data_IF_243296738663
#
_entry.id   IF_243296738663
#
_cell.length_a   1.000
_cell.length_b   1.000
_cell.length_c   1.000
_cell.angle_alpha   90.00
_cell.angle_beta   90.00
_cell.angle_gamma   90.00
#
_symmetry.space_group_name_H-M   'P 1'
#
loop_
_entity.id
_entity.type
_entity.pdbx_description
1 polymer ?
#
# COMPACT_ATOMS: atom_id res chain seq x y z
N UNK A 1 11.66 29.81 -32.92
CA UNK A 1 10.57 29.32 -31.60
C UNK A 1 9.36 28.95 -31.61
N UNK A 2 9.37 27.31 -32.27
CA UNK A 2 8.01 27.16 -32.03
C UNK A 2 7.75 25.39 -32.16
N UNK A 3 8.85 24.71 -32.42
CA UNK A 3 8.86 23.71 -32.33
C UNK A 3 8.95 22.70 -30.86
N UNK A 4 8.81 23.26 -29.68
CA UNK A 4 8.81 22.94 -28.56
C UNK A 4 7.09 22.58 -28.29
N UNK A 5 6.55 23.55 -28.52
CA UNK A 5 4.93 23.14 -27.51
C UNK A 5 4.45 22.45 -28.79
N UNK A 6 4.71 21.97 -30.06
CA UNK A 6 4.06 20.72 -30.94
C UNK A 6 4.33 19.75 -30.51
N UNK A 7 5.90 19.56 -30.09
CA UNK A 7 6.12 18.36 -29.62
C UNK A 7 5.71 18.08 -28.61
N UNK A 8 4.91 19.12 -27.39
CA UNK A 8 4.73 18.34 -26.21
C UNK A 8 3.52 17.99 -26.30
N UNK A 9 2.46 18.78 -27.71
CA UNK A 9 0.91 19.12 -27.64
C UNK A 9 1.06 17.58 -28.61
N UNK A 10 2.03 17.16 -29.52
CA UNK A 10 1.63 15.90 -30.18
C UNK A 10 2.07 14.72 -28.84
N UNK A 11 3.04 14.73 -28.26
CA UNK A 11 3.37 13.35 -27.39
C UNK A 11 2.09 13.53 -26.44
N UNK A 12 1.50 14.73 -25.84
CA UNK A 12 0.37 14.41 -25.11
C UNK A 12 -0.87 13.88 -25.42
N UNK A 13 -1.08 14.18 -26.80
CA UNK A 13 -2.11 13.59 -27.86
C UNK A 13 -2.24 12.10 -28.27
N UNK A 14 -0.56 11.82 -28.50
CA UNK A 14 -0.27 10.41 -28.97
C UNK A 14 -0.49 9.26 -27.64
N UNK A 15 -0.27 9.88 -25.85
CA UNK A 15 -0.15 9.10 -24.92
C UNK A 15 -1.19 9.20 -24.36
N UNK A 16 -1.81 10.49 -24.30
CA UNK A 16 -2.90 10.47 -23.24
C UNK A 16 -4.42 11.06 -24.39
N UNK A 17 -4.65 9.90 -25.14
CA UNK A 17 -6.00 10.15 -26.03
C UNK A 17 -6.84 9.72 -25.42
N UNK A 18 -7.92 11.80 -25.05
CA UNK A 18 -8.98 11.78 -24.42
C UNK A 18 -9.79 12.37 -25.57
N UNK A 19 -9.60 12.72 -26.40
CA UNK A 19 -10.45 13.21 -28.12
C UNK A 19 -9.54 12.55 -29.35
N UNK A 20 -10.46 12.05 -30.31
CA UNK A 20 -9.71 11.86 -31.30
C UNK A 20 -9.74 13.35 -32.03
N UNK A 21 -8.48 13.70 -32.37
CA UNK A 21 -8.32 14.66 -33.20
C UNK A 21 -7.32 14.39 -34.31
N UNK A 22 -7.63 14.69 -35.78
CA UNK A 22 -6.54 14.09 -37.26
C UNK A 22 -5.44 14.94 -36.69
N UNK A 23 -4.87 14.77 -37.81
CA UNK A 23 -3.39 15.54 -38.00
C UNK A 23 -3.37 17.20 -38.44
N UNK A 24 -4.67 17.59 -39.12
CA UNK A 24 -4.75 18.70 -39.34
C UNK A 24 -5.38 19.60 -38.20
N UNK A 25 -6.25 19.28 -37.02
CA UNK A 25 -6.61 19.71 -35.92
C UNK A 25 -5.79 19.63 -34.69
N UNK A 26 -4.84 18.44 -35.02
CA UNK A 26 -3.59 19.17 -34.17
C UNK A 26 -2.81 20.34 -33.92
N UNK A 27 -2.49 20.09 -36.39
CA UNK A 27 -1.96 21.15 -36.13
C UNK A 27 -2.24 22.50 -36.16
N UNK A 28 -3.54 22.69 -36.14
CA UNK A 28 -3.84 24.13 -35.84
C UNK A 28 -4.56 24.62 -34.71
N UNK A 29 -4.18 23.27 -33.79
CA UNK A 29 -4.28 23.59 -32.27
C UNK A 29 -2.38 24.01 -31.42
N UNK A 30 -1.65 23.45 -32.50
CA UNK A 30 -0.56 23.44 -32.20
C UNK A 30 -0.28 25.57 -32.46
N UNK A 31 -0.95 25.80 -33.85
CA UNK A 31 -0.49 27.22 -34.16
C UNK A 31 -1.64 28.13 -33.19
N UNK A 32 -2.39 28.15 -32.36
CA UNK A 32 -3.41 28.62 -31.70
C UNK A 32 -2.48 28.54 -30.42
N UNK A 33 -1.58 27.70 -30.13
CA UNK A 33 -0.98 27.89 -28.80
C UNK A 33 0.21 28.56 -28.58
N UNK A 34 0.86 29.14 -29.86
CA UNK A 34 1.96 29.83 -30.71
C UNK A 34 1.65 31.20 -30.20
N UNK A 35 0.09 31.42 -30.65
CA UNK A 35 -0.32 32.96 -30.48
C UNK A 35 -0.97 32.81 -29.02
N UNK A 36 -0.86 32.25 -28.44
CA UNK A 36 -0.95 32.09 -26.80
C UNK A 36 -0.11 32.66 -26.26
N UNK A 37 1.25 31.95 -26.51
CA UNK A 37 2.49 31.98 -26.45
C UNK A 37 2.87 33.49 -26.08
N UNK A 38 3.13 33.84 -27.56
CA UNK A 38 3.23 35.07 -27.76
C UNK A 38 2.50 35.84 -27.10
N UNK A 39 1.02 36.34 -26.62
CA UNK A 39 0.19 36.81 -26.26
C UNK A 39 0.43 37.14 -24.47
N UNK A 40 1.02 36.24 -23.76
CA UNK A 40 1.50 36.23 -22.26
C UNK A 40 2.41 36.97 -21.94
N UNK A 41 4.00 36.78 -22.81
CA UNK A 41 4.89 37.73 -22.56
C UNK A 41 5.87 37.47 -23.80
N UNK A 42 5.80 38.66 -24.54
CA UNK A 42 6.80 38.99 -25.71
C UNK A 42 8.25 38.92 -25.39
N UNK A 43 8.36 39.02 -24.13
CA UNK A 43 9.80 38.61 -23.68
C UNK A 43 10.83 37.99 -22.78
N UNK A 44 9.81 37.08 -22.11
CA UNK A 44 10.31 35.89 -21.81
C UNK A 44 9.88 34.12 -22.39
N UNK A 45 10.26 34.43 -23.49
CA UNK A 45 9.51 33.12 -24.29
C UNK A 45 9.48 31.76 -23.57
N UNK A 46 10.61 31.66 -22.93
CA UNK A 46 10.30 30.12 -22.33
C UNK A 46 9.08 30.01 -21.05
N UNK A 47 9.50 31.19 -20.47
CA UNK A 47 8.17 31.09 -18.98
C UNK A 47 6.92 31.24 -20.24
N UNK A 48 6.86 31.63 -20.74
CA UNK A 48 5.44 32.09 -21.94
C UNK A 48 5.20 30.66 -22.00
N UNK A 49 6.10 30.08 -23.07
CA UNK A 49 5.88 28.41 -23.14
C UNK A 49 5.75 27.16 -22.00
N UNK A 50 6.18 27.58 -21.01
CA UNK A 50 5.92 27.26 -19.54
C UNK A 50 4.81 27.14 -19.09
N UNK A 51 4.00 28.64 -19.21
CA UNK A 51 2.87 28.95 -18.51
C UNK A 51 1.86 27.98 -19.64
N UNK A 52 1.99 28.53 -21.03
CA UNK A 52 1.13 27.70 -21.68
C UNK A 52 0.89 25.82 -22.11
N UNK A 53 2.60 25.43 -21.52
CA UNK A 53 2.04 24.17 -21.31
C UNK A 53 1.68 23.68 -20.16
N UNK A 54 1.32 23.91 -18.69
CA UNK A 54 0.71 23.89 -17.94
C UNK A 54 -0.59 24.21 -18.01
N UNK A 55 -1.15 25.64 -18.07
CA UNK A 55 -2.11 25.80 -18.25
C UNK A 55 -3.05 24.72 -19.16
N UNK A 56 -2.55 25.07 -20.71
CA UNK A 56 -3.55 24.46 -22.09
C UNK A 56 -3.26 23.29 -22.45
N UNK A 57 -1.88 22.40 -22.36
CA UNK A 57 -1.83 21.26 -22.21
C UNK A 57 -1.83 20.14 -21.32
N UNK A 58 -1.54 20.16 -20.05
CA UNK A 58 -1.30 19.54 -18.83
C UNK A 58 -2.79 20.01 -18.17
N UNK A 59 -3.18 20.93 -17.37
CA UNK A 59 -4.18 21.76 -17.43
C UNK A 59 -5.59 21.63 -17.90
N UNK A 60 -5.79 21.03 -19.13
CA UNK A 60 -6.63 20.16 -20.23
C UNK A 60 -6.52 18.87 -19.73
N UNK A 61 -5.81 17.81 -19.45
CA UNK A 61 -5.75 16.32 -19.18
C UNK A 61 -6.71 16.35 -18.69
N UNK A 62 -7.57 15.32 -18.55
CA UNK A 62 -8.63 14.27 -17.54
C UNK A 62 -7.35 14.07 -16.78
N UNK A 63 -7.69 14.09 -15.27
CA UNK A 63 -6.63 14.09 -14.03
C UNK A 63 -6.61 12.13 -13.90
N UNK A 64 -8.23 11.03 -14.28
CA UNK A 64 -8.55 10.34 -13.82
C UNK A 64 -7.39 9.34 -15.40
N UNK A 65 -7.49 9.86 -16.61
CA UNK A 65 -7.06 9.22 -17.89
C UNK A 65 -5.21 9.12 -17.41
N UNK A 66 -4.50 9.91 -16.83
CA UNK A 66 -3.12 10.34 -16.82
C UNK A 66 -2.84 8.98 -15.34
N UNK A 67 -3.72 9.14 -14.43
CA UNK A 67 -3.95 8.01 -13.29
C UNK A 67 -3.67 7.03 -14.04
N UNK A 68 -4.81 6.75 -14.48
CA UNK A 68 -4.50 5.02 -15.73
C UNK A 68 -3.69 4.59 -16.08
N UNK A 69 -3.58 5.85 -17.01
CA UNK A 69 -2.06 5.36 -18.26
C UNK A 69 -1.16 5.07 -17.22
N UNK A 70 -0.32 5.81 -16.23
CA UNK A 70 0.66 5.50 -15.22
C UNK A 70 0.23 3.77 -14.74
N UNK A 71 -0.86 3.40 -13.95
CA UNK A 71 -1.36 2.14 -12.97
C UNK A 71 -2.07 1.29 -14.18
N UNK A 72 -1.40 1.41 -15.55
CA UNK A 72 -2.42 0.61 -16.57
C UNK A 72 -2.55 -0.95 -16.19
N UNK A 73 -1.56 -1.29 -15.85
CA UNK A 73 -1.30 -2.74 -15.06
C UNK A 73 -2.27 -3.27 -13.90
N UNK A 74 -2.12 -2.56 -12.98
CA UNK A 74 -3.22 -2.13 -12.06
C UNK A 74 -4.61 -2.43 -12.17
N UNK A 75 -4.88 -1.03 -12.75
CA UNK A 75 -6.80 -1.51 -13.41
C UNK A 75 -7.17 -2.40 -14.65
N UNK A 76 -5.74 -2.59 -15.26
CA UNK A 76 -6.21 -4.44 -16.26
C UNK A 76 -6.76 -5.21 -15.21
N UNK A 77 -5.53 -5.66 -14.82
CA UNK A 77 -5.82 -6.84 -14.01
C UNK A 77 -7.15 -6.80 -12.93
N UNK A 78 -7.48 -5.89 -12.22
CA UNK A 78 -8.48 -6.00 -11.60
C UNK A 78 -10.25 -6.11 -12.14
N UNK A 79 -9.70 -5.83 -13.44
CA UNK A 79 -10.55 -6.65 -14.72
C UNK A 79 -11.23 -8.12 -14.47
N UNK A 80 -9.79 -8.70 -14.20
CA UNK A 80 -10.21 -10.35 -14.31
C UNK A 80 -9.85 -11.03 -12.85
N UNK A 81 -9.05 -10.60 -12.28
CA UNK A 81 -8.80 -10.95 -10.62
C UNK A 81 -9.37 -9.79 -9.29
N UNK A 82 -10.10 -10.63 -8.52
CA UNK A 82 -10.60 -10.35 -7.80
C UNK A 82 -9.78 -9.89 -6.17
N UNK A 83 -10.01 -8.41 -5.57
CA UNK A 83 -9.37 -7.82 -4.61
C UNK A 83 -8.95 -9.42 -3.67
N UNK A 84 -7.69 -9.45 -2.51
CA UNK A 84 -8.42 -10.29 -1.32
C UNK A 84 -8.88 -9.79 -0.59
N UNK A 85 -9.85 -10.50 0.43
CA UNK A 85 -10.29 -10.19 1.48
C UNK A 85 -9.98 -10.23 2.74
N UNK A 86 -9.66 -8.98 3.15
CA UNK A 86 -9.20 -8.74 4.10
C UNK A 86 -9.53 -9.17 5.52
N UNK A 87 -10.89 -8.94 5.49
CA UNK A 87 -12.08 -9.74 6.42
C UNK A 87 -11.79 -10.91 7.23
N UNK A 88 -11.15 -12.11 6.67
CA UNK A 88 -10.73 -12.94 6.57
C UNK A 88 -9.50 -13.12 7.69
N UNK A 89 -9.88 -13.39 8.97
CA UNK A 89 -8.76 -13.18 9.67
C UNK A 89 -7.54 -14.50 9.57
N UNK A 90 -6.31 -14.10 9.55
CA UNK A 90 -5.21 -15.23 9.60
C UNK A 90 -4.86 -16.30 10.42
N UNK A 91 -4.79 -17.36 9.73
CA UNK A 91 -4.14 -18.72 10.56
C UNK A 91 -3.21 -18.67 10.20
N UNK A 92 -2.92 -20.42 11.01
CA UNK A 92 -1.50 -20.71 11.03
C UNK A 92 -0.88 -21.10 9.92
N UNK A 93 -2.14 -21.30 8.92
CA UNK A 93 -1.33 -21.90 6.99
C UNK A 93 -0.45 -20.27 6.80
N UNK A 94 -1.09 -18.95 6.83
CA UNK A 94 -0.47 -18.00 6.12
C UNK A 94 0.80 -17.76 7.20
N UNK A 95 1.32 -18.03 8.47
CA UNK A 95 2.29 -17.91 8.68
C UNK A 95 3.60 -19.28 8.32
N UNK A 96 3.07 -20.01 8.48
CA UNK A 96 3.57 -21.49 7.68
C UNK A 96 5.45 -20.99 6.41
N UNK A 97 5.32 -19.80 6.26
CA UNK A 97 6.53 -19.64 5.40
C UNK A 97 7.63 -19.63 5.46
N UNK A 98 7.75 -18.96 7.23
CA UNK A 98 8.85 -18.37 8.13
C UNK A 98 9.27 -19.53 8.71
N UNK A 99 8.43 -20.54 8.61
CA UNK A 99 9.63 -22.03 9.55
C UNK A 99 10.31 -22.43 8.11
N UNK A 100 9.79 -22.52 6.96
CA UNK A 100 10.87 -22.58 5.68
C UNK A 100 11.96 -21.50 5.59
N UNK A 101 11.60 -20.66 5.80
CA UNK A 101 12.75 -19.24 5.60
C UNK A 101 13.59 -19.84 6.55
N UNK A 102 13.28 -19.65 8.11
CA UNK A 102 14.12 -19.89 8.93
C UNK A 102 15.02 -21.68 9.11
N UNK A 103 14.68 -22.05 8.14
CA UNK A 103 15.42 -23.30 7.79
C UNK A 103 16.53 -23.36 6.59
N UNK A 104 15.78 -22.50 5.24
CA UNK A 104 16.80 -21.86 4.20
C UNK A 104 17.69 -21.40 5.46
N UNK A 105 17.62 -20.42 6.20
CA UNK A 105 18.50 -19.54 6.72
C UNK A 105 19.31 -20.02 7.79
N UNK A 106 19.82 -21.61 8.27
CA UNK A 106 19.83 -21.71 9.37
C UNK A 106 20.08 -21.21 10.06
N UNK A 107 18.95 -21.01 10.67
CA UNK A 107 18.48 -20.16 12.04
C UNK A 107 17.63 -20.64 13.05
N UNK A 108 17.77 -20.34 14.56
CA UNK A 108 16.36 -21.22 14.84
C UNK A 108 14.84 -20.97 14.18
N UNK A 109 14.35 -21.85 14.32
CA UNK A 109 12.34 -21.74 14.18
C UNK A 109 11.80 -20.83 15.03
N UNK A 110 11.30 -19.91 14.10
CA UNK A 110 10.35 -18.94 14.86
C UNK A 110 9.24 -19.97 15.50
N UNK A 111 8.88 -19.08 17.09
CA UNK A 111 7.99 -19.64 18.06
C UNK A 111 7.13 -18.76 18.01
N UNK A 112 5.38 -19.07 18.54
CA UNK A 112 4.58 -18.63 18.33
C UNK A 112 4.62 -18.52 19.47
N UNK A 113 3.84 -16.67 19.93
CA UNK A 113 3.79 -16.15 21.30
C UNK A 113 2.65 -16.82 22.59
N UNK A 114 2.33 -17.43 21.91
CA UNK A 114 0.85 -18.26 22.54
C UNK A 114 0.03 -17.31 23.58
N UNK A 115 0.62 -16.55 24.31
CA UNK A 115 -0.15 -15.12 24.61
C UNK A 115 0.84 -14.18 24.90
N UNK A 116 0.42 -12.84 23.86
CA UNK A 116 1.46 -11.87 23.82
C UNK A 116 1.61 -10.78 25.09
N UNK A 117 0.57 -11.05 25.89
CA UNK A 117 0.63 -10.64 27.50
C UNK A 117 1.80 -10.95 28.00
N UNK A 118 1.91 -12.28 27.88
CA UNK A 118 2.75 -13.02 28.94
C UNK A 118 4.01 -13.26 28.43
N UNK A 119 4.50 -12.50 27.15
CA UNK A 119 5.70 -12.51 26.13
C UNK A 119 6.78 -11.40 27.39
N UNK A 120 7.89 -12.31 27.17
CA UNK A 120 8.77 -11.71 28.07
C UNK A 120 10.20 -11.42 27.14
N UNK A 121 10.44 -11.56 25.81
CA UNK A 121 11.68 -11.60 24.84
C UNK A 121 12.03 -9.82 24.92
N UNK A 122 12.33 -9.88 23.69
CA UNK A 122 12.89 -8.32 23.40
C UNK A 122 11.44 -7.84 22.77
N UNK A 123 11.44 -6.88 23.97
CA UNK A 123 10.22 -5.69 23.59
C UNK A 123 10.42 -4.33 22.69
N UNK A 124 9.88 -3.79 22.03
CA UNK A 124 8.08 -4.30 21.75
C UNK A 124 8.04 -5.66 21.40
N UNK A 125 7.03 -6.28 21.32
CA UNK A 125 6.78 -7.18 20.31
C UNK A 125 6.79 -7.39 19.12
N UNK A 126 5.95 -6.20 18.48
CA UNK A 126 5.95 -5.69 17.39
C UNK A 126 7.17 -5.08 16.72
N UNK A 127 8.18 -5.11 17.29
CA UNK A 127 9.42 -5.34 16.53
C UNK A 127 10.09 -6.49 16.04
N UNK A 128 9.42 -7.50 16.43
CA UNK A 128 9.92 -8.85 16.48
C UNK A 128 9.07 -9.93 15.85
N UNK A 129 8.00 -9.54 15.62
CA UNK A 129 6.55 -10.20 15.13
C UNK A 129 6.96 -10.51 13.91
N UNK A 130 6.34 -11.63 12.69
CA UNK A 130 6.52 -11.76 11.86
C UNK A 130 5.47 -12.04 11.22
N UNK A 131 4.97 -11.07 10.00
CA UNK A 131 3.90 -10.50 9.30
C UNK A 131 3.02 -11.86 9.03
N UNK A 132 1.97 -12.55 9.02
CA UNK A 132 1.17 -13.36 8.01
C UNK A 132 1.37 -12.87 6.32
N UNK A 133 1.35 -14.16 5.77
CA UNK A 133 1.62 -14.29 4.33
C UNK A 133 -0.02 -13.54 3.47
N UNK A 134 0.31 -12.31 2.97
CA UNK A 134 -0.52 -11.96 2.12
C UNK A 134 -0.43 -11.70 0.31
N UNK A 135 -1.16 -12.30 -0.06
CA UNK A 135 -1.22 -13.09 -1.66
C UNK A 135 -1.57 -11.66 -2.86
N UNK A 136 -1.10 -10.42 -2.01
CA UNK A 136 -1.13 -9.10 -2.78
C UNK A 136 -1.37 -9.03 -4.18
N UNK A 137 -2.79 -8.73 -4.85
CA UNK A 137 -2.43 -8.52 -6.67
C UNK A 137 -2.29 -7.12 -6.59
N UNK A 138 -2.58 -7.19 -7.97
CA UNK A 138 -2.92 -5.50 -8.48
C UNK A 138 -4.20 -5.62 -8.71
N UNK A 139 -5.27 -6.44 -8.29
CA UNK A 139 -6.56 -6.04 -8.30
C UNK A 139 -6.51 -5.34 -6.49
N UNK A 140 -5.97 -5.55 -5.64
CA UNK A 140 -5.70 -5.23 -4.33
C UNK A 140 -4.74 -3.54 -4.47
N UNK A 141 -3.72 -3.69 -5.12
CA UNK A 141 -3.07 -2.48 -5.43
C UNK A 141 -4.19 -1.42 -5.86
N UNK A 142 -5.04 -1.86 -6.86
CA UNK A 142 -5.82 -1.00 -7.61
C UNK A 142 -6.95 -0.58 -6.50
N UNK A 143 -7.15 -1.43 -5.88
CA UNK A 143 -8.67 -0.43 -4.64
C UNK A 143 -7.79 0.32 -3.53
N UNK A 144 -6.19 0.14 -3.56
CA UNK A 144 -5.80 0.88 -2.47
C UNK A 144 -5.26 2.12 -3.30
N UNK A 145 -5.04 2.47 -4.89
CA UNK A 145 -5.19 3.56 -5.61
C UNK A 145 -6.47 4.33 -5.96
N UNK A 146 -7.32 3.53 -5.67
CA UNK A 146 -8.78 4.47 -5.57
C UNK A 146 -9.15 5.04 -4.47
N UNK A 147 -8.63 4.14 -3.18
CA UNK A 147 -8.99 4.38 -1.63
C UNK A 147 -7.77 5.75 -1.46
N UNK A 148 -6.64 6.13 -1.98
CA UNK A 148 -6.12 6.87 -1.88
C UNK A 148 -6.17 8.39 -3.21
N UNK A 149 -7.00 8.08 -4.21
CA UNK A 149 -7.73 9.59 -5.04
C UNK A 149 -8.56 9.48 -4.42
N UNK A 150 -9.59 8.88 -3.69
CA UNK A 150 -10.72 9.22 -3.06
C UNK A 150 -10.56 10.43 -1.61
N UNK A 151 -8.86 9.92 -1.19
CA UNK A 151 -8.68 10.80 0.10
C UNK A 151 -7.90 12.28 -0.56
N UNK A 152 -6.91 11.93 -1.40
CA UNK A 152 -5.80 13.11 -1.71
C UNK A 152 -6.74 13.78 -3.09
N UNK A 153 -7.40 13.29 -3.93
CA UNK A 153 -7.93 13.97 -5.07
C UNK A 153 -6.62 13.20 -6.06
N UNK A 154 -6.67 13.71 -7.32
CA UNK A 154 -5.98 14.11 -8.43
C UNK A 154 -6.14 14.87 -9.35
N UNK A 155 -4.93 15.76 -9.56
CA UNK A 155 -5.05 17.55 -9.87
C UNK A 155 -4.40 17.01 -11.53
N UNK A 156 -4.96 17.81 -12.86
CA UNK A 156 -4.50 17.66 -14.32
C UNK A 156 -3.04 17.21 -14.15
N UNK A 157 -2.31 16.46 -15.03
CA UNK A 157 -0.85 15.75 -14.67
C UNK A 157 -0.73 15.32 -13.96
N UNK A 158 -1.18 14.81 -12.71
CA UNK A 158 -0.76 13.98 -11.49
C UNK A 158 -1.25 12.70 -11.87
N UNK A 159 -0.50 11.87 -10.96
CA UNK A 159 -0.73 10.72 -10.72
C UNK A 159 -0.53 9.95 -9.81
N UNK A 160 -0.94 9.62 -8.52
CA UNK A 160 -0.60 8.44 -7.66
C UNK A 160 0.20 6.96 -7.63
N UNK A 161 0.81 6.93 -7.21
CA UNK A 161 1.69 5.62 -7.21
C UNK A 161 1.91 4.80 -5.85
N UNK A 162 1.76 3.60 -5.77
CA UNK A 162 2.37 3.03 -4.57
C UNK A 162 2.70 1.73 -4.88
N UNK A 163 3.73 1.67 -3.73
CA UNK A 163 5.09 0.37 -3.77
C UNK A 163 4.11 -0.27 -3.47
N UNK A 164 4.65 -1.84 -3.98
CA UNK A 164 3.86 -2.32 -3.92
C UNK A 164 4.55 -4.20 -4.21
N UNK A 165 4.18 -4.96 -2.81
CA UNK A 165 3.41 -5.07 -2.14
C UNK A 165 3.56 -4.60 -0.99
N UNK A 166 2.64 -4.22 -0.08
CA UNK A 166 2.52 -3.62 1.40
C UNK A 166 3.51 -3.79 2.31
N UNK A 167 4.20 -3.63 3.40
CA UNK A 167 4.71 -4.09 4.19
C UNK A 167 3.86 -4.24 5.53
N UNK A 168 3.64 -5.72 6.30
CA UNK A 168 2.61 -5.40 7.69
C UNK A 168 3.70 -5.36 8.97
N UNK A 169 3.14 -5.05 9.52
CA UNK A 169 3.41 -4.38 11.15
C UNK A 169 2.35 -5.15 12.30
N UNK A 170 2.94 -5.66 13.08
CA UNK A 170 1.93 -5.51 13.95
C UNK A 170 1.47 -4.33 14.86
N UNK A 171 0.18 -4.11 15.09
CA UNK A 171 -0.32 -2.62 15.41
C UNK A 171 -0.48 -2.95 17.22
N UNK A 172 -1.72 -4.18 17.45
CA UNK A 172 -1.78 -4.51 18.57
C UNK A 172 -2.01 -5.97 18.53
N UNK A 173 -0.99 -6.78 19.35
CA UNK A 173 -1.16 -7.82 20.08
C UNK A 173 -2.70 -8.68 20.11
N UNK A 174 -3.08 -8.24 20.47
CA UNK A 174 -4.49 -8.68 21.20
C UNK A 174 -4.61 -9.40 22.43
N UNK A 175 -5.20 -9.78 22.73
CA UNK A 175 -5.63 -10.33 24.20
C UNK A 175 -6.19 -11.77 24.38
N UNK A 176 -5.62 -12.54 24.93
CA UNK A 176 -6.40 -13.76 25.31
C UNK A 176 -6.52 -14.07 27.18
N UNK A 177 -7.62 -14.39 27.03
CA UNK A 177 -8.58 -14.10 28.34
C UNK A 177 -7.85 -15.69 28.25
N UNK A 178 -7.45 -16.36 29.45
CA UNK A 178 -7.14 -17.19 30.33
C UNK A 178 -8.54 -17.44 31.41
N UNK A 179 -9.25 -18.41 31.57
CA UNK A 179 -10.08 -18.79 32.70
C UNK A 179 -9.81 -19.23 34.01
N UNK A 180 -10.46 -18.58 34.94
CA UNK A 180 -9.81 -19.05 35.93
C UNK A 180 -9.70 -20.67 35.98
N UNK A 181 -8.76 -21.73 36.93
CA UNK A 181 -9.10 -23.08 37.07
C UNK A 181 -10.70 -23.31 38.04
N UNK A 182 -11.63 -23.92 36.96
CA UNK A 182 -12.95 -23.82 38.38
C UNK A 182 -12.31 -25.75 38.69
N UNK A 183 -12.84 -25.89 40.04
CA UNK A 183 -12.74 -27.28 41.19
C UNK A 183 -13.08 -27.98 40.47
N UNK A 184 -12.62 -29.20 40.28
CA UNK A 184 -12.84 -30.65 40.21
C UNK A 184 -14.08 -31.49 41.50
N UNK A 185 -14.44 -32.20 41.82
CA UNK A 185 -15.19 -32.57 43.27
C UNK A 185 -14.31 -32.86 44.46
N UNK A 186 -12.76 -33.48 44.02
CA UNK A 186 -12.04 -33.59 44.66
C UNK A 186 -11.34 -32.47 45.71
N UNK A 187 -11.25 -30.88 45.00
CA UNK A 187 -10.68 -29.79 45.01
C UNK A 187 -11.97 -29.17 45.30
N UNK A 188 -12.96 -28.77 45.69
CA UNK A 188 -13.88 -27.76 45.30
C UNK A 188 -13.52 -26.93 47.39
N UNK A 189 -13.13 -27.70 47.66
CA UNK A 189 -12.63 -26.98 49.35
C UNK A 189 -11.54 -25.96 49.11
N UNK A 190 -10.60 -26.48 47.83
CA UNK A 190 -9.49 -25.77 47.80
C UNK A 190 -9.62 -24.62 46.63
N UNK A 191 -10.55 -24.96 45.87
CA UNK A 191 -10.66 -23.95 44.77
C UNK A 191 -10.23 -23.75 43.91
N UNK A 192 -9.61 -25.42 43.62
CA UNK A 192 -8.83 -25.95 42.81
C UNK A 192 -7.61 -26.47 42.79
N UNK A 193 -7.08 -26.77 41.96
CA UNK A 193 -5.51 -27.40 42.21
C UNK A 193 -4.60 -27.35 40.89
N UNK A 194 -3.63 -26.38 40.42
CA UNK A 194 -3.17 -26.52 39.29
C UNK A 194 -2.03 -27.89 39.11
N UNK A 195 -1.89 -28.67 40.12
CA UNK A 195 -1.17 -30.04 39.94
C UNK A 195 -2.46 -31.01 39.72
N UNK A 196 -3.49 -30.93 39.51
CA UNK A 196 -4.91 -31.81 39.02
C UNK A 196 -5.23 -31.50 37.74
N UNK A 197 -5.06 -32.88 36.74
CA UNK A 197 -5.39 -33.11 35.80
C UNK A 197 -6.83 -32.04 35.42
N UNK A 198 -7.70 -32.88 35.99
CA UNK A 198 -9.37 -32.32 36.21
C UNK A 198 -9.27 -31.03 36.55
N UNK A 199 -8.86 -30.24 37.36
CA UNK A 199 -9.16 -28.89 37.37
C UNK A 199 -8.14 -28.33 36.43
N UNK A 200 -7.43 -28.64 35.58
CA UNK A 200 -6.42 -27.67 34.91
C UNK A 200 -6.91 -27.69 33.43
N UNK A 201 -7.85 -29.25 33.52
CA UNK A 201 -8.62 -29.25 32.27
C UNK A 201 -9.65 -28.88 31.61
N UNK A 202 -10.43 -27.53 33.30
CA UNK A 202 -11.41 -26.69 33.31
C UNK A 202 -10.84 -25.52 32.87
N UNK A 203 -9.45 -25.08 32.71
CA UNK A 203 -9.12 -24.01 31.95
C UNK A 203 -9.07 -24.04 30.59
N UNK A 204 -9.71 -22.71 29.72
CA UNK A 204 -10.15 -22.25 28.34
C UNK A 204 -9.30 -21.23 27.99
N UNK A 205 -9.02 -20.89 26.92
CA UNK A 205 -8.30 -19.90 26.24
C UNK A 205 -9.45 -19.30 25.69
N UNK A 206 -9.77 -18.05 25.83
CA UNK A 206 -11.05 -17.44 24.95
C UNK A 206 -10.37 -15.83 24.37
N UNK A 207 -10.72 -15.77 23.21
CA UNK A 207 -10.22 -14.55 22.64
C UNK A 207 -10.66 -13.41 22.83
N UNK A 208 -10.66 -12.71 23.32
CA UNK A 208 -10.70 -11.58 24.09
C UNK A 208 -10.95 -10.27 23.10
N UNK A 209 -9.33 -10.27 22.47
CA UNK A 209 -9.56 -9.31 21.44
C UNK A 209 -8.43 -9.89 20.35
N UNK A 210 -8.14 -10.15 18.89
CA UNK A 210 -8.05 -10.24 17.72
C UNK A 210 -6.59 -9.27 17.83
N UNK A 211 -5.44 -9.86 17.31
CA UNK A 211 -4.11 -9.30 16.49
C UNK A 211 -4.38 -8.62 15.46
N UNK A 212 -3.85 -7.55 15.68
CA UNK A 212 -4.44 -6.39 13.97
C UNK A 212 -2.73 -6.41 13.66
N UNK A 213 -2.84 -6.25 12.48
CA UNK A 213 -1.55 -6.38 11.40
C UNK A 213 -2.24 -5.17 10.44
N UNK A 214 -1.36 -3.81 10.61
CA UNK A 214 -1.57 -3.18 9.68
C UNK A 214 -0.50 -3.08 8.45
N UNK A 215 -1.23 -3.16 7.45
CA UNK A 215 -0.33 -2.90 6.31
C UNK A 215 -0.13 -1.63 5.69
N UNK A 216 1.07 -1.11 5.56
CA UNK A 216 1.23 -0.12 5.02
C UNK A 216 2.21 0.14 3.95
N UNK A 217 1.87 0.83 3.04
CA UNK A 217 3.26 1.47 1.82
C UNK A 217 3.40 2.54 1.62
N UNK A 218 4.36 3.05 0.75
CA UNK A 218 5.07 4.21 0.54
C UNK A 218 4.04 4.48 -0.82
N UNK A 219 3.04 5.98 -0.82
CA UNK A 219 2.77 6.56 -1.71
C UNK A 219 3.24 7.61 -2.08
N UNK A 220 3.23 7.96 -3.29
CA UNK A 220 4.26 9.03 -3.59
C UNK A 220 3.37 9.71 -5.05
N UNK A 221 3.13 11.00 -5.07
CA UNK A 221 2.82 11.84 -6.00
C UNK A 221 3.54 12.57 -6.44
N UNK A 222 2.91 12.04 -7.93
CA UNK A 222 4.20 12.53 -9.19
C UNK A 222 2.84 13.44 -9.69
N UNK A 223 3.64 14.36 -11.12
CA UNK A 223 3.19 15.47 -12.13
C UNK A 223 4.24 14.47 -12.78
N UNK A 224 3.34 15.53 -14.57
CA UNK A 224 4.19 15.24 -15.54
C UNK A 224 4.64 16.49 -15.33
N UNK A 225 5.98 16.95 -16.09
CA UNK A 225 6.47 17.54 -16.70
C UNK A 225 7.42 17.54 -18.06
N UNK A 226 7.43 18.73 -18.98
CA UNK A 226 8.24 18.85 -20.59
C UNK A 226 9.64 19.32 -20.18
N UNK A 227 11.00 19.38 -20.35
CA UNK A 227 11.88 19.48 -20.27
C UNK A 227 11.81 20.62 -21.78
N UNK A 228 13.04 21.16 -21.93
CA UNK A 228 13.29 22.50 -23.01
C UNK A 228 13.05 21.68 -24.58
N UNK A 229 13.25 20.43 -24.26
CA UNK A 229 13.60 19.77 -25.78
C UNK A 229 11.91 19.10 -26.22
N UNK A 230 10.97 18.98 -25.21
CA UNK A 230 9.71 18.81 -24.93
C UNK A 230 9.22 17.23 -24.87
N UNK A 231 10.57 17.14 -24.01
CA UNK A 231 10.15 15.24 -23.45
C UNK A 231 9.70 15.48 -22.39
N UNK A 232 8.44 14.27 -22.35
CA UNK A 232 8.03 14.17 -20.75
C UNK A 232 9.08 13.46 -19.67
N UNK A 233 9.28 14.43 -18.75
CA UNK A 233 9.89 13.51 -17.46
C UNK A 233 9.11 13.52 -16.27
N UNK A 234 9.46 13.02 -15.21
CA UNK A 234 8.22 12.43 -14.25
C UNK A 234 8.96 13.62 -12.51
N UNK A 235 7.91 14.08 -12.03
CA UNK A 235 8.54 15.45 -10.95
C UNK A 235 7.86 14.26 -9.90
N UNK A 236 8.17 14.31 -8.97
CA UNK A 236 7.88 13.45 -7.66
C UNK A 236 7.59 14.76 -6.91
N UNK A 237 6.56 14.95 -6.00
CA UNK A 237 6.40 16.50 -5.85
C UNK A 237 5.91 16.25 -4.16
N UNK A 238 5.83 14.91 -3.69
CA UNK A 238 5.30 14.49 -2.46
C UNK A 238 5.19 12.99 -2.18
N UNK A 239 5.83 12.31 -0.69
CA UNK A 239 5.36 11.30 -0.67
C UNK A 239 5.19 11.26 1.21
N UNK A 240 4.60 10.27 1.26
CA UNK A 240 3.62 9.49 2.40
C UNK A 240 4.16 7.89 2.49
N UNK A 241 5.52 7.68 3.43
CA UNK A 241 5.91 6.19 3.81
C UNK A 241 5.12 5.54 4.14
N UNK A 242 4.02 5.78 5.11
CA UNK A 242 3.31 5.67 5.76
C UNK A 242 1.58 5.10 5.40
N UNK A 243 1.17 5.00 4.14
CA UNK A 243 0.01 5.20 3.28
C UNK A 243 -0.55 4.07 4.13
N UNK A 244 -1.50 3.79 5.01
CA UNK A 244 -2.63 2.54 5.46
C UNK A 244 -3.54 1.78 4.20
N UNK A 245 -3.24 0.35 3.63
CA UNK A 245 -3.81 -0.07 2.71
C UNK A 245 -5.05 -0.83 3.59
N UNK A 246 -4.49 -1.76 4.26
CA UNK A 246 -5.54 -2.11 5.13
C UNK A 246 -5.16 -2.65 6.47
N UNK A 247 -6.02 -3.33 7.54
CA UNK A 247 -5.85 -3.78 8.69
C UNK A 247 -6.13 -5.51 8.39
N UNK A 248 -5.36 -6.38 9.06
CA UNK A 248 -5.99 -7.92 9.52
C UNK A 248 -5.99 -8.26 10.46
N UNK A 249 -6.89 -9.36 11.12
CA UNK A 249 -6.39 -9.73 11.82
C UNK A 249 -5.78 -11.30 11.98
N UNK A 250 -5.66 -11.38 13.14
CA UNK A 250 -4.65 -12.68 13.83
C UNK A 250 -5.69 -13.45 14.80
N UNK A 251 -5.20 -14.67 14.65
CA UNK A 251 -5.88 -15.20 16.44
C UNK A 251 -4.52 -14.78 17.18
N UNK A 252 -4.22 -13.94 18.40
CA UNK A 252 -2.94 -13.64 19.16
C UNK A 252 -2.05 -14.92 19.18
N UNK A 253 -2.70 -16.23 19.26
CA UNK A 253 -1.78 -17.80 19.94
C UNK A 253 -0.89 -18.02 19.03
N UNK A 254 -1.44 -17.14 17.76
CA UNK A 254 -0.42 -17.80 16.22
C UNK A 254 0.52 -16.88 15.79
N UNK A 255 0.28 -15.52 16.15
CA UNK A 255 1.29 -14.67 16.09
C UNK A 255 3.09 -15.21 16.46
N UNK A 256 3.76 -15.52 15.05
CA UNK A 256 5.30 -15.62 14.92
C UNK A 256 6.46 -14.84 15.78
N UNK A 257 7.37 -15.22 16.21
CA UNK A 257 7.78 -14.24 17.25
C UNK A 257 9.59 -14.70 16.00
N UNK A 258 9.99 -13.92 15.52
CA UNK A 258 11.14 -14.27 14.74
C UNK A 258 12.57 -13.49 15.55
N UNK A 259 13.75 -14.64 15.48
CA UNK A 259 14.67 -13.89 16.27
C UNK A 259 15.30 -12.01 16.25
N UNK A 260 16.14 -12.02 17.44
CA UNK A 260 16.18 -10.20 17.40
C UNK A 260 17.10 -9.76 16.67
N UNK A 261 16.49 -9.04 15.88
CA UNK A 261 17.33 -7.99 14.85
C UNK A 261 16.49 -7.09 14.04
N UNK A 262 16.74 -5.75 14.18
CA UNK A 262 15.76 -5.27 13.16
C UNK A 262 16.29 -5.35 11.33
N UNK A 263 14.62 -5.90 10.92
CA UNK A 263 14.71 -5.57 9.53
C UNK A 263 14.47 -7.06 8.98
N UNK A 264 14.61 -7.96 10.41
CA UNK A 264 13.53 -9.87 9.96
C UNK A 264 14.67 -10.27 8.35
N UNK A 265 15.85 -10.07 8.05
CA UNK A 265 16.11 -10.04 6.85
C UNK A 265 17.20 -11.52 7.13
N UNK A 266 16.61 -12.42 6.97
CA UNK A 266 16.67 -14.10 6.97
C UNK A 266 17.08 -14.57 5.43
#
# INVERSE_FOLDING_TARGET
>A
MSDRLLRVFTHVQERYPHNAMDADAVAAHARWLNVECDRLTPELGEAAEDAVIEREIIGKLPPRLVHEVWNRWAYLEAEVTPPTDTSIPHDELSTLHWYDRAAEATVDSPEPARDPWDYRGVDPIEDVALPPKMAWSEADRKVALEKAVGIYGLEPGDWLELDWPPRGSLWDPGHVYTTPIEPCEAHVEDAGDDECEDCVGSVRQEIEEMAQWKWITTLRFNEIRFDRDGAEYVAEVDLDQAFEVAITEQDPREILIGPPGHDTQW
#
